data_IF_636372474793
#
_entry.id   IF_636372474793
#
_cell.length_a   1.000
_cell.length_b   1.000
_cell.length_c   1.000
_cell.angle_alpha   90.00
_cell.angle_beta   90.00
_cell.angle_gamma   90.00
#
_symmetry.space_group_name_H-M   'P 1'
#
loop_
_entity.id
_entity.type
_entity.pdbx_description
1 polymer ?
#
# COMPACT_ATOMS: atom_id res chain seq x y z
N UNK A 1 -55.84 24.07 -29.61
CA UNK A 1 -54.38 23.47 -29.68
C UNK A 1 -54.04 23.51 -30.77
N UNK A 2 -52.24 23.50 -31.03
CA UNK A 2 -51.98 24.29 -32.46
C UNK A 2 -51.10 23.06 -33.31
N UNK A 3 -51.63 23.27 -34.24
CA UNK A 3 -50.25 22.80 -35.26
C UNK A 3 -50.48 23.57 -36.60
N UNK A 4 -49.43 23.63 -37.51
CA UNK A 4 -48.56 23.06 -37.85
C UNK A 4 -47.06 23.09 -38.31
N UNK A 5 -46.02 23.20 -39.00
CA UNK A 5 -45.08 22.89 -39.91
C UNK A 5 -43.36 23.53 -39.90
N UNK A 6 -42.53 23.64 -40.82
CA UNK A 6 -42.45 22.32 -41.68
C UNK A 6 -40.47 22.62 -42.15
N UNK A 7 -40.52 21.11 -41.81
CA UNK A 7 -38.86 20.92 -42.72
C UNK A 7 -37.80 21.72 -43.21
N UNK A 8 -36.52 20.70 -42.94
CA UNK A 8 -35.60 19.94 -44.19
C UNK A 8 -34.24 20.07 -43.87
N UNK A 9 -34.61 18.87 -44.40
CA UNK A 9 -32.75 17.89 -44.84
C UNK A 9 -31.68 19.04 -45.42
N UNK A 10 -30.61 18.85 -45.45
CA UNK A 10 -29.86 18.45 -46.60
C UNK A 10 -28.44 17.84 -46.36
N UNK A 11 -27.90 16.43 -46.28
CA UNK A 11 -26.90 16.03 -46.51
C UNK A 11 -25.99 16.44 -47.77
N UNK A 12 -24.74 16.50 -48.04
CA UNK A 12 -24.01 16.92 -49.25
C UNK A 12 -22.55 15.73 -48.77
N UNK A 13 -22.36 14.67 -49.13
CA UNK A 13 -20.67 13.94 -49.42
C UNK A 13 -19.84 14.34 -50.60
N UNK A 14 -18.43 14.24 -50.38
CA UNK A 14 -17.46 14.57 -50.60
C UNK A 14 -16.87 14.61 -52.49
N UNK A 15 -16.15 15.41 -52.89
CA UNK A 15 -15.42 15.24 -53.97
C UNK A 15 -13.85 15.50 -53.92
N UNK A 16 -13.49 14.66 -55.17
CA UNK A 16 -12.04 14.36 -54.90
C UNK A 16 -11.32 15.27 -56.13
N UNK A 17 -10.10 14.97 -56.49
CA UNK A 17 -8.71 15.12 -57.07
C UNK A 17 -8.20 15.79 -56.70
N UNK A 18 -6.67 15.14 -57.53
CA UNK A 18 -6.44 14.24 -58.13
C UNK A 18 -4.50 13.89 -58.02
N UNK A 19 -4.12 13.08 -58.74
CA UNK A 19 -3.22 12.25 -59.70
C UNK A 19 -2.03 13.18 -58.86
N UNK A 20 -0.81 12.14 -59.22
CA UNK A 20 -0.44 10.73 -59.86
C UNK A 20 1.32 10.66 -59.29
N UNK A 21 2.12 10.22 -59.37
CA UNK A 21 2.18 8.85 -60.17
C UNK A 21 3.24 7.70 -59.54
N UNK A 22 3.15 6.61 -59.62
CA UNK A 22 4.51 5.26 -59.61
C UNK A 22 5.12 5.66 -59.58
N UNK A 23 7.18 4.81 -59.05
CA UNK A 23 7.86 4.27 -59.96
C UNK A 23 7.99 3.25 -58.50
N UNK A 24 9.01 2.26 -58.67
CA UNK A 24 9.31 1.34 -57.78
C UNK A 24 10.92 1.52 -57.59
N UNK A 25 11.79 1.05 -56.84
CA UNK A 25 13.11 0.29 -56.19
C UNK A 25 14.15 0.86 -56.90
N UNK A 26 15.24 0.42 -56.59
CA UNK A 26 15.82 -0.84 -55.06
C UNK A 26 16.75 -0.09 -54.46
N UNK A 27 17.18 -1.04 -53.30
CA UNK A 27 17.70 -1.04 -51.94
C UNK A 27 19.50 -0.15 -52.03
N UNK A 28 20.20 0.16 -50.86
CA UNK A 28 21.32 -0.51 -50.51
C UNK A 28 21.50 -0.97 -49.38
N UNK A 29 22.21 -1.69 -49.22
CA UNK A 29 22.74 -2.30 -47.75
C UNK A 29 23.13 -1.22 -47.33
N UNK A 30 23.89 -1.76 -45.70
CA UNK A 30 24.78 -1.49 -44.89
C UNK A 30 24.74 -0.24 -43.96
N UNK A 31 24.29 -0.40 -42.34
CA UNK A 31 25.33 -0.21 -41.61
C UNK A 31 24.79 -0.40 -39.90
N UNK A 32 25.77 -1.21 -39.03
CA UNK A 32 24.71 -1.02 -37.91
C UNK A 32 25.51 -0.15 -37.23
N UNK A 33 24.32 0.73 -36.34
CA UNK A 33 24.39 1.23 -34.84
C UNK A 33 23.33 0.82 -33.80
N UNK A 34 23.88 0.08 -33.33
CA UNK A 34 23.35 -0.38 -31.89
C UNK A 34 23.51 0.77 -30.90
N UNK A 35 22.64 1.25 -30.73
CA UNK A 35 22.36 2.36 -29.52
C UNK A 35 22.00 1.58 -28.74
N UNK A 36 22.14 1.41 -27.55
CA UNK A 36 21.65 0.97 -26.38
C UNK A 36 21.17 2.48 -25.63
N UNK A 37 20.02 2.86 -25.39
CA UNK A 37 19.29 4.12 -25.02
C UNK A 37 18.86 3.24 -23.54
N UNK A 38 20.04 3.14 -22.75
CA UNK A 38 19.88 2.81 -21.38
C UNK A 38 20.08 4.67 -20.88
N UNK A 39 18.53 5.07 -20.69
CA UNK A 39 19.13 6.00 -19.74
C UNK A 39 17.63 5.90 -18.31
N UNK A 40 17.63 4.56 -17.49
CA UNK A 40 16.94 4.54 -16.54
C UNK A 40 17.55 5.51 -15.24
N UNK A 41 16.78 6.67 -14.76
CA UNK A 41 17.09 7.51 -13.77
C UNK A 41 17.84 6.65 -12.87
N UNK A 42 18.67 7.54 -12.90
CA UNK A 42 19.54 7.01 -10.97
C UNK A 42 18.34 6.96 -10.11
N UNK A 43 17.77 5.80 -9.21
CA UNK A 43 16.94 6.14 -8.62
C UNK A 43 17.34 6.87 -7.47
N UNK A 44 16.89 7.78 -7.22
CA UNK A 44 16.51 8.70 -6.34
C UNK A 44 16.97 8.18 -4.89
N UNK A 45 17.78 8.42 -3.95
CA UNK A 45 17.78 7.70 -2.79
C UNK A 45 16.83 8.08 -1.66
N UNK A 46 15.98 7.26 -1.70
CA UNK A 46 14.62 7.41 -0.57
C UNK A 46 15.19 7.02 1.00
N UNK A 47 15.67 8.05 1.90
CA UNK A 47 16.35 8.29 2.95
C UNK A 47 15.44 7.66 3.74
N UNK A 48 13.85 7.51 3.34
CA UNK A 48 13.31 7.34 4.17
C UNK A 48 12.50 5.61 4.38
N UNK A 49 13.01 4.76 3.60
CA UNK A 49 13.09 3.34 3.37
C UNK A 49 13.95 2.75 4.42
N UNK A 50 13.16 2.01 4.76
CA UNK A 50 13.78 0.47 5.96
C UNK A 50 14.21 -0.45 5.50
N UNK A 51 14.51 -0.74 4.10
CA UNK A 51 14.74 -2.05 3.85
C UNK A 51 15.32 -3.50 4.05
N UNK A 52 15.43 -3.20 5.37
CA UNK A 52 16.48 -4.37 6.25
C UNK A 52 15.14 -4.81 7.38
N UNK A 53 14.58 -4.02 7.51
CA UNK A 53 13.17 -4.15 8.29
C UNK A 53 12.78 -5.83 8.55
N UNK A 54 11.91 -5.83 9.19
CA UNK A 54 11.22 -7.32 9.82
C UNK A 54 10.64 -6.87 10.80
N UNK A 55 9.83 -8.01 10.91
CA UNK A 55 8.95 -8.29 12.01
C UNK A 55 9.72 -8.95 13.21
N UNK A 56 9.25 -8.10 14.75
CA UNK A 56 10.01 -8.24 16.07
C UNK A 56 9.50 -9.50 16.55
N UNK A 57 10.56 -10.37 16.42
CA UNK A 57 10.03 -11.91 17.30
C UNK A 57 10.19 -11.82 19.04
N UNK A 58 10.41 -10.64 19.52
CA UNK A 58 10.86 -10.64 20.98
C UNK A 58 9.50 -10.43 21.45
N UNK A 59 9.32 -11.00 22.92
CA UNK A 59 7.82 -10.93 23.94
C UNK A 59 7.42 -9.96 23.88
N UNK A 60 8.14 -8.81 23.89
CA UNK A 60 7.88 -6.93 24.19
C UNK A 60 7.00 -6.71 23.08
N UNK A 61 7.24 -7.72 21.69
CA UNK A 61 6.97 -6.73 20.58
C UNK A 61 6.15 -7.69 19.39
N UNK A 62 6.10 -9.19 20.28
CA UNK A 62 5.19 -9.76 19.26
C UNK A 62 3.96 -10.67 20.10
N UNK A 63 2.67 -10.37 19.97
CA UNK A 63 1.76 -11.25 20.71
C UNK A 63 2.00 -12.56 20.62
N UNK A 64 1.74 -13.21 21.91
CA UNK A 64 2.29 -14.78 22.07
C UNK A 64 1.08 -15.30 20.85
N UNK A 65 0.09 -15.13 20.49
CA UNK A 65 -1.00 -15.72 20.01
C UNK A 65 -0.18 -15.58 17.99
N UNK A 66 0.52 -14.95 17.76
CA UNK A 66 1.10 -14.71 16.46
C UNK A 66 2.53 -16.05 16.58
N UNK A 67 2.29 -16.42 15.52
CA UNK A 67 3.83 -17.27 14.78
C UNK A 67 4.39 -16.42 13.87
N UNK A 68 5.57 -16.26 13.70
CA UNK A 68 6.64 -15.56 12.93
C UNK A 68 7.05 -16.35 12.06
N UNK A 69 7.57 -15.97 10.60
CA UNK A 69 8.53 -17.17 9.70
C UNK A 69 9.17 -16.52 8.58
N UNK A 70 10.07 -17.00 7.63
CA UNK A 70 10.23 -16.42 6.67
C UNK A 70 9.67 -16.71 5.40
N UNK A 71 9.53 -15.87 4.34
CA UNK A 71 8.85 -16.54 3.20
C UNK A 71 9.06 -17.76 2.65
N UNK A 72 8.00 -18.27 1.98
CA UNK A 72 8.75 -19.19 1.37
C UNK A 72 9.06 -18.52 -0.11
N UNK A 73 10.67 -18.83 -0.23
CA UNK A 73 11.32 -18.66 -1.47
C UNK A 73 11.47 -20.24 -2.53
N UNK A 74 11.50 -19.69 -3.46
CA UNK A 74 11.83 -20.58 -4.69
C UNK A 74 13.46 -20.79 -4.37
N UNK A 75 13.37 -21.98 -4.42
CA UNK A 75 14.79 -22.53 -4.12
C UNK A 75 16.14 -22.35 -5.16
N UNK A 76 16.53 -20.64 -5.29
CA UNK A 76 17.28 -20.35 -6.24
C UNK A 76 18.90 -20.50 -5.09
N UNK A 77 19.95 -21.55 -5.45
CA UNK A 77 20.50 -21.29 -4.71
C UNK A 77 22.09 -20.59 -4.88
N UNK A 78 21.44 -19.73 -5.45
CA UNK A 78 22.52 -18.40 -5.73
C UNK A 78 22.12 -17.23 -5.03
N UNK A 79 20.38 -16.87 -4.80
CA UNK A 79 20.50 -15.36 -3.98
C UNK A 79 20.00 -16.12 -2.75
N UNK A 80 21.23 -16.32 -1.39
CA UNK A 80 21.18 -16.05 -0.21
C UNK A 80 20.58 -15.17 0.16
N UNK A 81 18.78 -14.63 0.40
CA UNK A 81 18.85 -13.15 0.90
C UNK A 81 18.79 -13.55 2.43
N UNK A 82 18.74 -12.60 3.21
CA UNK A 82 19.21 -12.49 4.71
C UNK A 82 17.54 -13.20 5.28
N UNK A 83 17.67 -14.16 6.04
CA UNK A 83 16.20 -14.57 6.69
C UNK A 83 15.35 -13.80 7.61
N UNK A 84 14.81 -13.11 6.58
CA UNK A 84 13.84 -12.21 7.85
C UNK A 84 12.30 -12.97 7.67
N UNK A 85 12.04 -12.69 9.33
CA UNK A 85 10.35 -12.82 9.87
C UNK A 85 9.88 -12.07 8.91
N UNK A 86 9.33 -12.31 7.85
CA UNK A 86 8.09 -11.18 7.18
C UNK A 86 6.58 -11.97 7.25
N UNK A 87 6.55 -13.21 7.42
CA UNK A 87 5.15 -13.91 7.17
C UNK A 87 4.83 -14.07 9.21
N UNK A 88 3.47 -13.21 8.98
CA UNK A 88 2.47 -13.41 10.96
C UNK A 88 1.34 -13.61 10.33
N UNK A 89 1.55 -14.86 11.30
CA UNK A 89 0.13 -15.68 11.07
C UNK A 89 -0.53 -15.98 12.83
N UNK A 90 -1.73 -15.58 12.42
CA UNK A 90 -2.82 -16.20 13.83
C UNK A 90 -2.59 -17.40 13.81
N UNK A 91 -2.23 -18.18 15.47
CA UNK A 91 -2.48 -19.49 15.86
C UNK A 91 -3.98 -20.02 16.01
N UNK A 92 -4.05 -21.25 15.30
CA UNK A 92 -5.00 -21.65 15.93
C UNK A 92 -6.12 -22.08 16.94
N UNK A 93 -7.07 -21.37 17.39
CA UNK A 93 -7.78 -21.87 18.62
C UNK A 93 -7.32 -20.37 19.38
N UNK A 94 -6.89 -19.38 18.98
CA UNK A 94 -6.34 -18.15 19.98
C UNK A 94 -7.39 -16.76 19.85
N UNK A 95 -7.94 -17.12 18.37
CA UNK A 95 -9.09 -15.92 17.56
C UNK A 95 -9.98 -15.02 18.86
N UNK A 96 -9.77 -15.05 19.98
CA UNK A 96 -10.78 -14.00 21.02
C UNK A 96 -10.50 -12.92 21.13
N UNK A 97 -9.06 -12.53 21.25
CA UNK A 97 -8.56 -10.80 20.90
C UNK A 97 -7.48 -10.62 19.95
N UNK A 98 -7.44 -8.81 19.51
CA UNK A 98 -6.43 -8.97 18.58
C UNK A 98 -5.19 -8.98 19.27
N UNK A 99 -4.05 -9.78 18.39
CA UNK A 99 -3.28 -9.92 18.66
C UNK A 99 -2.02 -9.08 17.71
N UNK A 100 -0.98 -8.23 18.21
CA UNK A 100 0.02 -7.26 17.73
C UNK A 100 1.17 -7.58 17.34
N UNK A 101 2.03 -7.28 16.22
CA UNK A 101 3.45 -7.68 16.25
C UNK A 101 4.03 -6.01 16.17
N UNK A 102 5.10 -5.66 16.11
CA UNK A 102 5.45 -4.28 15.93
C UNK A 102 7.10 -5.03 14.72
N UNK A 103 7.00 -3.88 14.07
CA UNK A 103 8.38 -3.86 13.68
C UNK A 103 9.68 -4.15 13.81
N UNK A 104 11.22 -4.10 13.78
CA UNK A 104 12.33 -3.93 14.41
C UNK A 104 12.86 -2.36 14.66
N UNK A 105 12.79 -1.99 13.93
CA UNK A 105 13.09 -0.48 13.37
C UNK A 105 11.54 0.39 13.47
N UNK A 106 11.98 1.36 14.52
CA UNK A 106 10.85 2.51 13.90
C UNK A 106 10.65 3.19 12.35
N UNK A 107 10.02 4.03 11.99
CA UNK A 107 9.67 4.70 10.76
C UNK A 107 11.25 5.90 11.27
N UNK A 108 11.39 6.04 9.95
CA UNK A 108 12.51 7.04 9.96
C UNK A 108 11.55 8.55 10.45
N UNK A 109 12.46 9.56 10.27
CA UNK A 109 12.00 10.98 10.31
C UNK A 109 12.10 11.72 9.29
N UNK A 110 12.73 11.78 7.93
CA UNK A 110 12.85 12.07 7.07
C UNK A 110 12.48 11.36 5.68
N UNK A 111 12.04 12.02 4.70
CA UNK A 111 11.71 11.61 3.45
C UNK A 111 10.65 10.89 3.18
N UNK A 112 9.93 9.86 2.55
CA UNK A 112 9.23 8.74 2.72
C UNK A 112 9.48 7.57 3.19
N UNK A 113 8.55 7.23 3.91
CA UNK A 113 8.47 5.99 4.89
C UNK A 113 7.57 5.09 4.21
N UNK A 114 7.42 4.20 3.50
CA UNK A 114 6.67 3.19 3.07
C UNK A 114 6.68 1.65 3.32
N UNK A 115 5.85 0.88 3.60
CA UNK A 115 5.64 -0.54 3.31
C UNK A 115 4.45 -1.42 2.79
N UNK A 116 4.82 -2.38 2.37
CA UNK A 116 3.37 -3.12 2.05
C UNK A 116 3.78 -4.25 2.83
N UNK A 117 2.54 -4.84 3.02
CA UNK A 117 1.48 -6.28 3.43
C UNK A 117 0.54 -6.57 2.79
N UNK A 118 0.97 -7.96 2.02
CA UNK A 118 0.40 -8.92 1.29
C UNK A 118 -0.30 -9.76 2.39
N UNK A 119 -1.71 -10.04 1.48
CA UNK A 119 -3.05 -10.71 2.64
C UNK A 119 -3.01 -11.91 1.90
N UNK A 120 -1.98 -12.78 2.91
CA UNK A 120 -2.26 -14.37 2.36
C UNK A 120 -2.83 -15.50 2.83
N UNK A 121 -3.74 -15.13 3.81
CA UNK A 121 -4.51 -15.88 4.52
C UNK A 121 -6.21 -15.58 5.02
N UNK A 122 -6.72 -16.01 5.44
CA UNK A 122 -8.06 -15.59 5.33
C UNK A 122 -8.62 -13.84 6.46
N UNK A 123 -9.36 -13.26 5.56
CA UNK A 123 -9.46 -11.73 6.13
C UNK A 123 -10.42 -12.05 7.54
N UNK A 124 -10.00 -12.03 8.37
CA UNK A 124 -11.13 -11.77 9.44
C UNK A 124 -10.64 -10.21 9.72
N UNK A 125 -10.32 -9.89 11.39
CA UNK A 125 -10.02 -8.62 11.50
C UNK A 125 -8.84 -8.33 11.36
N UNK A 126 -8.22 -7.40 10.32
CA UNK A 126 -6.87 -7.59 10.12
C UNK A 126 -6.68 -5.24 9.49
N UNK A 127 -5.65 -5.14 10.55
CA UNK A 127 -5.00 -4.05 10.78
C UNK A 127 -4.15 -4.01 10.66
N UNK A 128 -3.29 -2.13 9.89
CA UNK A 128 -2.27 -2.27 9.59
C UNK A 128 -1.78 -0.92 9.49
N UNK A 129 -0.81 -0.66 9.67
CA UNK A 129 -0.11 1.06 9.96
C UNK A 129 0.52 1.32 11.49
N UNK A 130 0.31 2.28 11.65
CA UNK A 130 2.05 2.88 12.97
C UNK A 130 1.53 2.49 14.06
N UNK A 131 2.36 2.32 15.11
CA UNK A 131 1.98 2.09 16.17
C UNK A 131 3.36 2.51 17.25
N UNK A 132 2.74 3.26 18.73
CA UNK A 132 3.96 3.85 19.56
C UNK A 132 3.80 2.23 20.44
N UNK A 133 5.52 2.01 20.76
CA UNK A 133 6.14 0.37 21.20
C UNK A 133 5.31 0.41 22.71
N UNK A 134 5.00 1.35 23.00
CA UNK A 134 4.30 1.07 24.44
C UNK A 134 2.98 0.33 24.03
N UNK A 135 2.02 0.58 23.03
CA UNK A 135 0.69 0.02 22.79
C UNK A 135 0.55 -1.61 23.41
N UNK A 136 -0.68 -1.70 24.25
CA UNK A 136 -0.27 -3.42 24.51
C UNK A 136 -0.25 -3.98 23.45
N UNK A 137 0.01 -5.23 23.10
CA UNK A 137 0.05 -6.16 22.20
C UNK A 137 -1.47 -7.10 21.97
N UNK A 138 -1.75 -7.16 22.91
CA UNK A 138 -3.23 -7.87 23.44
C UNK A 138 -4.44 -6.58 22.57
N UNK A 139 -4.33 -5.25 22.29
CA UNK A 139 -4.98 -4.19 21.59
C UNK A 139 -4.67 -3.90 20.16
N UNK A 140 -5.93 -3.90 19.26
CA UNK A 140 -5.90 -3.49 17.84
C UNK A 140 -4.88 -2.01 17.80
N UNK A 141 -4.33 -2.11 16.68
CA UNK A 141 -3.26 -0.65 16.33
C UNK A 141 -4.55 0.10 15.76
N UNK A 142 -4.31 1.62 15.63
CA UNK A 142 -5.19 2.80 15.30
C UNK A 142 -6.48 2.95 16.86
N UNK A 143 -5.85 2.26 17.53
CA UNK A 143 -6.33 2.72 19.52
C UNK A 143 -5.56 3.30 19.48
N UNK A 144 -4.47 3.35 19.28
CA UNK A 144 -2.92 4.22 19.45
C UNK A 144 -2.51 3.92 18.11
N UNK A 145 -1.66 5.69 17.69
CA UNK A 145 -1.22 5.16 16.22
C UNK A 145 -2.37 5.59 15.05
N UNK A 146 -1.83 4.80 14.15
CA UNK A 146 -2.57 5.11 13.05
C UNK A 146 -3.28 3.76 12.39
N UNK A 147 -3.96 3.45 11.18
CA UNK A 147 -4.56 2.27 10.81
C UNK A 147 -5.35 1.88 9.58
N UNK A 148 -5.24 1.33 8.94
CA UNK A 148 -6.34 0.81 8.01
C UNK A 148 -6.65 -0.47 7.84
N UNK A 149 -7.94 -0.93 8.63
CA UNK A 149 -8.41 -2.17 8.91
C UNK A 149 -9.63 -2.62 7.84
N UNK A 150 -9.55 -3.67 8.05
CA UNK A 150 -9.84 -4.69 6.97
C UNK A 150 -11.16 -4.83 6.15
N UNK A 151 -12.37 -3.94 7.40
CA UNK A 151 -13.42 -3.16 7.16
C UNK A 151 -13.63 -2.12 6.11
N UNK A 152 -12.51 -1.38 5.77
CA UNK A 152 -12.43 -0.18 4.67
C UNK A 152 -12.67 1.12 5.68
N UNK A 153 -11.57 1.12 6.65
CA UNK A 153 -11.55 2.56 7.59
C UNK A 153 -10.08 2.40 7.92
N UNK A 154 -10.05 4.01 7.94
CA UNK A 154 -8.62 4.34 8.09
C UNK A 154 -8.72 4.76 9.95
N UNK A 155 -8.23 4.51 10.37
CA UNK A 155 -8.40 4.96 12.28
C UNK A 155 -7.53 6.11 12.65
N UNK A 156 -7.51 6.94 13.31
CA UNK A 156 -6.79 8.30 13.43
C UNK A 156 -6.54 8.64 12.08
N UNK A 157 -6.87 9.18 11.28
CA UNK A 157 -6.96 9.58 10.34
C UNK A 157 -7.88 10.95 9.76
N UNK A 158 -7.57 12.04 9.96
CA UNK A 158 -7.86 13.33 10.12
C UNK A 158 -7.66 13.77 8.65
N UNK A 159 -8.88 13.96 7.92
CA UNK A 159 -8.70 14.10 6.55
C UNK A 159 -10.19 14.96 6.50
N UNK A 160 -10.68 15.87 5.47
CA UNK A 160 -11.64 16.32 4.51
C UNK A 160 -12.82 15.13 4.63
N UNK A 161 -13.57 14.95 5.39
CA UNK A 161 -14.75 13.73 5.51
C UNK A 161 -14.79 12.66 6.64
N UNK A 162 -13.75 13.38 7.58
CA UNK A 162 -13.43 11.79 8.68
C UNK A 162 -14.63 12.60 9.85
N UNK A 163 -15.07 11.74 10.51
CA UNK A 163 -16.04 11.44 11.40
C UNK A 163 -15.36 11.43 12.82
N UNK A 164 -15.78 11.76 14.10
CA UNK A 164 -15.02 11.95 15.24
C UNK A 164 -16.00 10.49 16.07
N UNK A 165 -15.11 9.39 16.70
CA UNK A 165 -16.18 8.18 17.32
C UNK A 165 -15.18 8.66 18.89
N UNK A 166 -16.46 8.36 19.89
CA UNK A 166 -15.95 8.73 21.09
C UNK A 166 -16.28 6.88 22.17
N UNK A 167 -15.76 6.06 21.09
CA UNK A 167 -15.16 4.89 21.83
C UNK A 167 -14.18 4.77 22.24
N UNK A 168 -14.06 3.98 23.85
CA UNK A 168 -13.01 4.17 24.45
C UNK A 168 -12.09 5.24 25.06
N UNK A 169 -13.10 6.31 25.38
CA UNK A 169 -12.35 7.46 26.65
C UNK A 169 -11.79 8.55 25.77
N UNK A 170 -11.77 8.34 24.61
CA UNK A 170 -11.33 9.59 23.59
C UNK A 170 -11.49 9.55 21.98
N UNK A 171 -12.18 10.86 21.85
CA UNK A 171 -12.21 11.24 20.73
C UNK A 171 -11.53 10.80 19.22
N UNK A 172 -11.45 9.95 18.06
CA UNK A 172 -10.70 9.09 17.67
C UNK A 172 -11.59 9.90 15.71
N UNK A 173 -10.34 10.24 14.83
CA UNK A 173 -10.87 10.50 13.76
C UNK A 173 -11.03 9.43 13.00
N UNK A 174 -12.32 9.17 12.41
CA UNK A 174 -12.36 8.32 11.20
C UNK A 174 -12.94 8.37 9.90
N UNK A 175 -12.16 7.59 8.93
CA UNK A 175 -12.50 7.75 7.43
C UNK A 175 -12.67 6.69 6.99
N UNK A 176 -14.04 6.54 6.33
CA UNK A 176 -14.42 5.15 5.37
C UNK A 176 -15.29 5.42 4.23
N UNK A 177 -15.28 6.83 3.92
CA UNK A 177 -16.16 7.24 2.27
C UNK A 177 -15.10 6.51 1.10
N UNK A 178 -16.25 5.90 0.57
CA UNK A 178 -15.16 5.18 -0.43
C UNK A 178 -13.91 4.19 -0.49
N UNK A 179 -14.04 3.86 0.64
CA UNK A 179 -12.49 2.93 1.11
C UNK A 179 -12.94 1.68 1.24
N UNK A 180 -12.10 1.17 -0.04
CA UNK A 180 -12.35 -0.67 0.10
C UNK A 180 -11.65 -1.10 1.11
N UNK A 181 -12.51 -2.16 1.20
CA UNK A 181 -12.24 -3.43 2.48
C UNK A 181 -11.00 -4.31 1.86
N UNK A 182 -10.21 -4.67 2.99
CA UNK A 182 -9.38 -5.77 3.08
C UNK A 182 -9.66 -7.04 2.38
N UNK A 183 -9.08 -8.07 1.27
CA UNK A 183 -9.60 -9.42 1.29
C UNK A 183 -8.33 -10.05 0.82
N UNK A 184 -8.15 -11.34 0.52
CA UNK A 184 -6.84 -12.39 0.57
C UNK A 184 -6.39 -12.07 -0.69
N UNK A 185 -5.36 -11.96 -1.09
CA UNK A 185 -4.46 -11.72 -2.60
C UNK A 185 -5.02 -10.02 -2.25
N UNK A 186 -5.18 -9.10 -1.83
CA UNK A 186 -4.76 -8.02 -1.45
C UNK A 186 -3.51 -8.03 -1.02
N UNK A 187 -2.81 -6.33 -1.59
CA UNK A 187 -1.12 -5.64 -1.10
C UNK A 187 -1.50 -4.40 -0.73
N UNK A 188 -1.54 -4.34 0.68
CA UNK A 188 -1.71 -3.03 1.48
C UNK A 188 -0.61 -2.68 1.36
N UNK A 189 -0.53 -0.96 1.52
CA UNK A 189 0.81 -0.23 1.79
C UNK A 189 -0.02 0.65 2.70
N UNK A 190 0.98 1.01 3.87
CA UNK A 190 1.22 2.05 4.91
C UNK A 190 2.44 3.76 4.43
N UNK A 191 2.18 4.10 4.23
CA UNK A 191 3.27 5.73 4.12
C UNK A 191 2.67 6.61 4.91
N UNK A 192 4.34 7.21 4.61
CA UNK A 192 3.96 8.36 5.26
C UNK A 192 5.25 9.75 4.58
N UNK A 193 4.74 10.51 4.28
CA UNK A 193 5.23 11.90 3.85
C UNK A 193 5.88 12.87 4.98
N UNK A 194 7.16 12.57 5.05
CA UNK A 194 7.59 13.49 6.26
C UNK A 194 7.77 15.13 5.87
N UNK A 195 7.60 15.44 4.49
CA UNK A 195 7.99 16.98 4.00
C UNK A 195 6.39 17.31 4.10
N UNK A 196 5.20 17.05 3.67
CA UNK A 196 4.39 17.13 3.36
C UNK A 196 3.14 17.33 5.14
N UNK A 197 4.17 16.28 5.98
CA UNK A 197 3.62 15.83 7.11
C UNK A 197 1.94 14.93 6.86
N UNK A 198 1.93 13.86 5.92
CA UNK A 198 0.36 13.21 5.48
C UNK A 198 1.05 11.59 5.83
N UNK A 199 -0.10 11.03 6.05
CA UNK A 199 0.07 9.62 6.14
C UNK A 199 -0.83 8.94 4.95
N UNK A 200 -0.53 8.05 4.48
CA UNK A 200 -1.69 7.63 3.49
C UNK A 200 -1.59 5.92 3.68
N UNK A 201 -2.68 5.74 2.53
CA UNK A 201 -2.88 4.12 2.28
C UNK A 201 -3.09 4.15 0.76
N UNK A 202 -1.91 2.25 0.31
CA UNK A 202 -2.76 2.01 -0.90
C UNK A 202 -3.18 0.71 -0.96
N UNK A 203 -3.85 0.28 -2.19
CA UNK A 203 -4.40 -0.76 -2.28
C UNK A 203 -4.02 -1.65 -3.57
N UNK A 204 -2.99 -2.48 -3.62
CA UNK A 204 -2.85 -3.18 -4.99
C UNK A 204 -2.19 -2.06 -5.91
N UNK A 205 -1.07 -1.57 -5.06
CA UNK A 205 -0.65 -0.49 -6.14
C UNK A 205 -1.31 1.02 -6.49
N UNK A 206 -2.52 1.38 -5.78
CA UNK A 206 -3.26 2.10 -5.83
C UNK A 206 -3.49 3.21 -4.34
N UNK A 207 -3.77 4.66 -4.41
CA UNK A 207 -3.70 5.34 -3.42
C UNK A 207 -5.20 5.32 -3.14
N UNK A 208 -5.37 5.42 -1.92
CA UNK A 208 -6.92 5.12 -1.18
C UNK A 208 -7.01 6.70 -0.55
N UNK A 209 -8.45 7.10 -0.73
CA UNK A 209 -8.94 8.51 0.16
C UNK A 209 -7.83 9.72 -0.18
N UNK A 210 -8.50 10.67 0.61
CA UNK A 210 -7.51 11.56 0.80
C UNK A 210 -6.52 10.95 2.34
N UNK A 211 -5.40 11.84 1.65
CA UNK A 211 -3.74 11.59 3.03
C UNK A 211 -4.73 12.13 4.34
N UNK A 212 -4.51 11.49 5.35
CA UNK A 212 -4.43 11.95 7.14
C UNK A 212 -3.47 12.81 7.16
N UNK A 213 -3.67 13.90 7.98
CA UNK A 213 -2.62 14.66 8.65
C UNK A 213 -1.84 13.95 9.73
N UNK A 214 -0.63 13.61 9.91
CA UNK A 214 0.43 13.11 9.98
C UNK A 214 1.06 13.96 11.19
N UNK A 215 1.11 13.47 12.57
CA UNK A 215 1.50 14.50 13.81
C UNK A 215 3.03 14.03 13.97
N UNK A 216 4.02 14.83 13.36
CA UNK A 216 5.12 14.24 14.55
C UNK A 216 5.38 14.81 15.59
N UNK A 217 5.68 13.55 16.59
CA UNK A 217 5.49 13.76 17.83
C UNK A 217 6.69 12.78 18.32
N UNK A 218 7.31 13.36 19.43
CA UNK A 218 8.31 13.03 20.23
C UNK A 218 8.21 11.28 20.16
N UNK A 219 7.08 10.44 20.32
CA UNK A 219 7.00 8.67 20.39
C UNK A 219 7.28 8.53 19.17
N UNK A 220 8.05 7.59 19.05
CA UNK A 220 8.77 6.72 17.96
C UNK A 220 7.61 6.09 17.63
N UNK A 221 6.97 5.99 15.75
CA UNK A 221 6.18 4.90 15.52
C UNK A 221 6.86 3.89 14.77
N UNK A 222 6.78 2.46 14.98
CA UNK A 222 7.14 1.65 14.34
C UNK A 222 5.53 0.87 13.62
N UNK A 223 5.89 0.49 12.48
CA UNK A 223 5.12 -0.69 11.31
C UNK A 223 4.37 -1.69 12.22
N UNK A 224 3.16 -1.65 12.24
CA UNK A 224 2.70 -2.68 13.01
C UNK A 224 1.21 -3.17 12.46
N UNK A 225 1.39 -4.15 12.86
CA UNK A 225 0.13 -4.94 11.90
C UNK A 225 -0.74 -5.47 13.68
N UNK A 226 -2.02 -6.00 13.45
CA UNK A 226 -3.11 -6.60 13.84
C UNK A 226 -4.06 -7.79 13.39
N UNK A 227 -3.85 -8.79 13.80
CA UNK A 227 -4.64 -9.93 13.46
C UNK A 227 -5.70 -10.73 14.59
N UNK A 228 -6.86 -10.69 14.19
CA UNK A 228 -7.75 -11.09 15.24
C UNK A 228 -8.24 -12.82 15.18
N UNK A 229 -8.37 -13.23 14.05
CA UNK A 229 -9.03 -14.75 13.41
C UNK A 229 -7.91 -15.61 12.69
N UNK A 230 -8.39 -17.20 13.65
CA UNK A 230 -7.67 -17.81 12.64
C UNK A 230 -7.53 -17.95 11.47
N UNK A 231 -6.09 -18.25 10.91
CA UNK A 231 -5.94 -18.46 9.79
C UNK A 231 -5.61 -16.71 8.89
N UNK A 232 -5.71 -15.81 9.81
CA UNK A 232 -4.82 -14.82 9.12
C UNK A 232 -3.71 -15.10 9.14
N UNK A 233 -3.39 -14.51 7.87
CA UNK A 233 -1.80 -14.81 7.61
C UNK A 233 -1.26 -13.63 6.66
N UNK A 234 -0.10 -12.89 6.58
CA UNK A 234 0.43 -11.48 6.10
C UNK A 234 1.56 -11.87 6.03
N UNK A 235 2.35 -11.03 4.48
CA UNK A 235 3.62 -11.07 4.35
C UNK A 235 3.94 -9.74 4.17
N UNK A 236 4.86 -9.02 5.08
CA UNK A 236 5.20 -8.01 5.07
C UNK A 236 6.61 -7.74 3.74
N UNK A 237 6.55 -6.56 3.31
CA UNK A 237 7.30 -5.93 2.16
C UNK A 237 7.82 -4.85 2.65
N UNK A 238 9.01 -4.54 3.76
CA UNK A 238 9.63 -3.13 3.82
C UNK A 238 10.57 -2.26 2.99
N UNK A 239 10.37 -2.98 1.11
CA UNK A 239 11.13 -2.67 0.11
C UNK A 239 12.41 -3.55 -0.23
N UNK A 240 12.90 -2.59 -1.46
CA UNK A 240 12.44 -1.51 -2.29
C UNK A 240 11.60 -1.85 -3.00
N UNK A 241 11.06 -2.89 -3.66
CA UNK A 241 10.45 -3.17 -4.61
C UNK A 241 8.89 -3.39 -3.93
N UNK A 242 7.97 -2.20 -4.36
CA UNK A 242 6.52 -2.13 -4.18
C UNK A 242 5.56 -2.45 -5.47
N UNK A 243 4.25 -2.66 -4.78
CA UNK A 243 3.66 -2.92 -6.26
C UNK A 243 3.35 -1.14 -6.70
N UNK A 244 3.11 0.04 -5.60
CA UNK A 244 3.35 0.85 -5.66
C UNK A 244 4.33 1.73 -6.01
N UNK A 245 4.46 2.42 -7.54
CA UNK A 245 5.15 2.89 -7.91
C UNK A 245 5.93 4.72 -7.81
N UNK A 246 5.58 5.15 -6.91
CA UNK A 246 5.69 6.46 -6.52
C UNK A 246 6.32 6.85 -5.45
N UNK A 247 6.89 6.20 -4.27
CA UNK A 247 7.83 6.11 -3.61
C UNK A 247 9.30 6.32 -3.68
#
# INVERSE_FOLDING_TARGET
>A
SPKPSNTKLKNKGPTSSGNAKLNADPSPKTSVSNTKLENEPAAQKNPGLTVENQWNSKADACHADLTLSQPVQPSDPKLSKPKRFLVVKHKPGQSKNCSSVFAVQPIPKEGIFYYEVTILGKTGVVSIGLGPKQMPLAKEIGFEGYAYQSCGTFLNHEAPGCYYSDMDDKPRALFEEGIEGIRPGNVVGCGVDFKNKKIFYTLNGERLGPAGEFVDSSVRLFPCVSLARDGDEIEANFGPNFEFKHC
#
